data_IF_724056860781
#
_entry.id   IF_724056860781
#
_cell.length_a   1.000
_cell.length_b   1.000
_cell.length_c   1.000
_cell.angle_alpha   90.00
_cell.angle_beta   90.00
_cell.angle_gamma   90.00
#
_symmetry.space_group_name_H-M   'P 1'
#
loop_
_entity.id
_entity.type
_entity.pdbx_description
1 polymer ?
#
# COMPACT_ATOMS: atom_id res chain seq x y z
N UNK A 1 -21.11 2.92 -6.13
CA UNK A 1 -20.04 2.22 -6.71
C UNK A 1 -20.25 2.67 -7.95
N UNK A 2 -19.08 3.42 -8.54
CA UNK A 2 -19.01 4.07 -10.08
C UNK A 2 -17.93 3.30 -10.57
N UNK A 3 -17.83 2.47 -11.97
CA UNK A 3 -16.83 2.30 -13.03
C UNK A 3 -16.92 2.89 -13.61
N UNK A 4 -15.53 3.57 -14.44
CA UNK A 4 -14.95 3.79 -15.00
C UNK A 4 -14.02 3.24 -15.75
N UNK A 5 -14.00 2.63 -17.10
CA UNK A 5 -12.86 2.04 -17.74
C UNK A 5 -11.69 1.09 -16.62
N UNK A 6 -12.68 -0.12 -16.27
CA UNK A 6 -11.92 -1.22 -14.99
C UNK A 6 -11.44 -0.45 -13.95
N UNK A 7 -11.48 0.59 -13.43
CA UNK A 7 -11.28 1.06 -12.52
C UNK A 7 -12.72 1.53 -11.23
N UNK A 8 -12.24 0.39 -10.12
CA UNK A 8 -13.57 0.61 -9.21
C UNK A 8 -12.92 1.43 -7.84
N UNK A 9 -14.38 2.14 -7.26
CA UNK A 9 -14.34 2.98 -6.39
C UNK A 9 -15.14 2.88 -5.29
N UNK A 10 -14.77 2.22 -4.24
CA UNK A 10 -15.39 2.55 -2.82
C UNK A 10 -15.41 3.53 -2.18
N UNK A 11 -16.42 4.63 -1.91
CA UNK A 11 -16.98 5.61 -0.97
C UNK A 11 -17.88 5.40 -0.33
N UNK A 12 -18.30 6.05 0.70
CA UNK A 12 -19.69 5.99 1.26
C UNK A 12 -20.08 7.61 0.64
N UNK A 13 -21.09 8.40 0.47
CA UNK A 13 -21.62 9.39 0.17
C UNK A 13 -20.85 10.92 0.29
N UNK A 14 -20.18 10.68 1.20
CA UNK A 14 -19.48 11.81 1.77
C UNK A 14 -18.76 12.34 0.18
N UNK A 15 -18.25 11.63 -0.63
CA UNK A 15 -17.48 11.93 -1.93
C UNK A 15 -17.67 11.81 -3.21
N UNK A 16 -18.79 12.56 -3.74
CA UNK A 16 -19.23 12.19 -5.10
C UNK A 16 -18.23 11.84 -5.76
N UNK A 17 -18.60 11.23 -6.80
CA UNK A 17 -17.88 11.14 -8.13
C UNK A 17 -17.65 12.01 -9.59
N UNK A 18 -16.91 12.76 -9.54
CA UNK A 18 -15.24 12.10 -9.71
C UNK A 18 -15.18 12.85 -7.98
N UNK A 19 -14.26 12.38 -7.40
CA UNK A 19 -14.32 12.63 -6.12
C UNK A 19 -12.96 14.50 -6.40
N UNK A 20 -13.17 15.19 -5.63
CA UNK A 20 -12.03 16.58 -5.99
C UNK A 20 -11.40 16.47 -4.68
N UNK A 21 -10.23 16.53 -4.32
CA UNK A 21 -8.97 16.17 -3.79
C UNK A 21 -9.40 15.46 -2.35
N UNK A 22 -9.89 14.36 -2.70
CA UNK A 22 -10.44 13.58 -1.71
C UNK A 22 -9.37 12.29 -0.90
N UNK A 23 -9.50 11.89 0.89
CA UNK A 23 -8.78 11.12 1.21
C UNK A 23 -8.83 10.06 0.08
N UNK A 24 -7.98 8.93 -0.51
CA UNK A 24 -8.14 7.88 -0.96
C UNK A 24 -6.52 7.05 -0.38
N UNK A 25 -7.24 5.39 -0.23
CA UNK A 25 -6.25 5.11 -0.27
C UNK A 25 -6.50 3.50 -1.34
N UNK A 26 -5.17 3.46 -2.19
CA UNK A 26 -4.99 2.12 -2.98
C UNK A 26 -4.87 1.06 -2.20
N UNK A 27 -5.83 0.14 -2.68
CA UNK A 27 -5.57 -1.22 -2.06
C UNK A 27 -5.17 -2.48 -3.35
N UNK A 28 -4.34 -2.97 -2.94
CA UNK A 28 -3.94 -4.49 -3.62
C UNK A 28 -4.03 -5.38 -3.17
N UNK A 29 -4.92 -6.68 -3.63
CA UNK A 29 -4.60 -8.07 -3.28
C UNK A 29 -3.79 -8.39 -2.98
N UNK A 30 -3.64 -9.65 -1.90
CA UNK A 30 -2.49 -10.40 -2.35
C UNK A 30 -2.72 -11.70 -3.61
N UNK A 31 -1.63 -12.50 -3.65
CA UNK A 31 -1.34 -13.43 -4.43
C UNK A 31 -1.68 -12.85 -6.23
N UNK A 32 -1.07 -13.33 -6.91
CA UNK A 32 -1.39 -13.25 -8.38
C UNK A 32 -2.29 -14.45 -8.55
N UNK A 33 -3.15 -14.50 -9.38
CA UNK A 33 -4.07 -14.98 -9.49
C UNK A 33 -5.47 -14.84 -8.56
N UNK A 34 -5.61 -14.00 -7.78
CA UNK A 34 -6.95 -13.28 -7.08
C UNK A 34 -8.00 -12.22 -8.03
N UNK A 35 -9.19 -12.03 -7.99
CA UNK A 35 -9.75 -11.63 -8.47
C UNK A 35 -10.16 -10.40 -7.03
N UNK A 36 -9.64 -8.98 -8.19
CA UNK A 36 -9.98 -7.96 -7.12
C UNK A 36 -11.26 -7.01 -7.71
N UNK A 37 -12.38 -7.51 -7.17
CA UNK A 37 -13.63 -6.56 -7.45
C UNK A 37 -13.88 -6.21 -5.99
N UNK A 38 -14.50 -5.39 -6.28
CA UNK A 38 -15.72 -4.53 -4.97
C UNK A 38 -16.28 -5.41 -4.51
N UNK A 39 -16.05 -5.92 -3.06
CA UNK A 39 -16.95 -6.46 -2.60
C UNK A 39 -17.06 -5.69 -0.66
N UNK A 40 -18.30 -6.94 -0.47
CA UNK A 40 -18.53 -6.12 1.20
C UNK A 40 -17.49 -6.59 2.53
N UNK A 41 -16.54 -6.05 2.28
CA UNK A 41 -15.46 -6.97 3.71
C UNK A 41 -15.12 -5.41 4.67
N UNK A 42 -14.73 -6.23 5.78
CA UNK A 42 -14.63 -4.92 7.05
C UNK A 42 -13.47 -5.15 7.75
N UNK A 43 -12.58 -6.63 7.44
CA UNK A 43 -11.17 -6.99 7.85
C UNK A 43 -10.33 -5.82 7.27
N UNK A 44 -9.52 -5.73 7.65
CA UNK A 44 -8.04 -4.97 8.11
C UNK A 44 -7.32 -5.19 6.79
N UNK A 45 -7.10 -6.27 6.60
CA UNK A 45 -6.47 -6.57 4.87
C UNK A 45 -7.40 -6.67 3.57
N UNK A 46 -8.69 -6.33 3.95
CA UNK A 46 -9.25 -6.20 2.52
C UNK A 46 -10.26 -4.81 3.44
N UNK A 47 -9.88 -3.65 3.31
CA UNK A 47 -10.41 -2.24 4.05
C UNK A 47 -11.75 -1.63 3.02
N UNK A 48 -12.40 -2.75 2.15
CA UNK A 48 -13.37 -2.08 1.09
C UNK A 48 -14.38 -1.18 1.97
N UNK A 49 -15.07 -1.58 3.02
CA UNK A 49 -15.95 -0.79 3.63
C UNK A 49 -15.58 -0.36 5.15
N UNK A 50 -14.35 -0.91 5.45
CA UNK A 50 -13.73 -0.32 6.59
C UNK A 50 -13.15 1.27 6.49
N UNK A 51 -12.02 1.07 5.61
CA UNK A 51 -11.67 2.86 5.57
C UNK A 51 -13.06 3.94 5.05
N UNK A 52 -13.75 3.38 4.26
CA UNK A 52 -14.88 4.52 3.61
C UNK A 52 -15.83 5.03 4.60
N UNK A 53 -16.13 3.88 5.91
CA UNK A 53 -16.87 4.39 7.17
C UNK A 53 -16.52 5.55 7.93
N UNK A 54 -14.83 5.15 7.44
CA UNK A 54 -14.12 6.35 8.38
C UNK A 54 -13.92 7.82 7.79
N UNK A 55 -14.26 7.90 6.14
CA UNK A 55 -14.16 9.13 5.35
C UNK A 55 -12.83 9.14 4.54
N UNK A 56 -12.29 7.95 4.30
CA UNK A 56 -11.19 7.35 3.36
C UNK A 56 -11.76 6.85 2.29
N UNK A 57 -11.47 7.34 1.15
CA UNK A 57 -11.97 6.27 0.06
C UNK A 57 -10.80 5.28 -0.05
N UNK A 58 -11.89 4.05 -1.07
CA UNK A 58 -11.02 2.69 -1.30
C UNK A 58 -11.00 3.08 -3.17
N UNK A 59 -9.21 2.35 -3.36
CA UNK A 59 -9.31 2.91 -4.97
C UNK A 59 -8.51 1.40 -4.85
N UNK A 60 -9.54 0.29 -6.08
CA UNK A 60 -9.39 -0.62 -6.49
C UNK A 60 -9.25 -0.97 -8.04
N UNK A 61 -7.83 -1.01 -8.23
CA UNK A 61 -7.69 -1.01 -9.99
C UNK A 61 -7.25 -2.60 -9.92
N UNK A 62 -7.75 -3.51 -10.60
CA UNK A 62 -7.06 -5.19 -10.88
C UNK A 62 -6.37 -4.15 -12.06
N UNK A 63 -4.68 -5.16 -11.91
CA UNK A 63 -3.61 -4.76 -12.86
C UNK A 63 -3.37 -6.33 -13.41
N UNK A 64 -2.29 -6.18 -14.35
CA UNK A 64 -2.24 -7.59 -14.98
C UNK A 64 -1.77 -8.62 -13.99
N UNK A 65 -1.73 -10.07 -14.11
CA UNK A 65 -2.01 -10.81 -13.50
C UNK A 65 -3.16 -11.24 -12.21
N UNK A 66 -4.14 -10.55 -12.23
CA UNK A 66 -5.57 -10.48 -12.02
C UNK A 66 -6.52 -11.20 -12.83
N UNK A 67 -7.29 -12.03 -11.96
CA UNK A 67 -8.54 -12.95 -12.78
C UNK A 67 -9.47 -11.83 -13.13
N UNK A 68 -10.03 -12.18 -14.25
CA UNK A 68 -11.29 -12.10 -15.04
C UNK A 68 -11.36 -11.31 -16.13
N UNK A 69 -9.86 -10.97 -16.74
CA UNK A 69 -10.31 -9.56 -18.12
C UNK A 69 -9.26 -11.02 -18.89
N UNK A 70 -8.87 -11.86 -19.23
CA UNK A 70 -8.63 -13.04 -20.13
C UNK A 70 -7.27 -13.70 -19.51
N UNK A 71 -6.87 -14.25 -20.29
CA UNK A 71 -5.38 -14.75 -20.23
C UNK A 71 -4.03 -14.17 -20.58
N UNK A 72 -4.19 -12.93 -21.43
CA UNK A 72 -3.70 -12.23 -22.07
C UNK A 72 -2.84 -11.31 -20.80
N UNK A 73 -4.24 -10.35 -20.36
CA UNK A 73 -3.82 -9.91 -19.16
C UNK A 73 -3.75 -10.91 -17.93
N UNK A 74 -3.95 -11.55 -17.25
CA UNK A 74 -4.01 -12.73 -16.66
C UNK A 74 -1.96 -12.83 -16.58
N UNK A 75 -1.67 -13.29 -17.61
CA UNK A 75 -0.11 -14.40 -18.09
C UNK A 75 0.48 -12.91 -17.76
N UNK A 76 0.25 -11.68 -18.37
CA UNK A 76 1.00 -10.44 -18.05
C UNK A 76 2.00 -10.05 -17.39
N UNK A 77 1.49 -10.22 -16.21
CA UNK A 77 2.62 -10.47 -14.59
C UNK A 77 3.86 -11.50 -15.29
N UNK A 78 3.90 -12.28 -15.42
CA UNK A 78 4.56 -13.17 -16.01
C UNK A 78 6.05 -13.13 -17.44
N UNK A 79 5.15 -12.13 -18.18
CA UNK A 79 6.29 -11.72 -18.88
C UNK A 79 7.34 -11.48 -18.45
N UNK A 80 8.58 -11.48 -19.03
CA UNK A 80 10.05 -11.19 -18.33
C UNK A 80 10.15 -9.55 -18.31
N UNK A 81 10.70 -9.19 -17.50
CA UNK A 81 10.77 -7.88 -16.75
C UNK A 81 9.71 -7.32 -16.18
N UNK A 82 8.27 -8.05 -16.60
CA UNK A 82 6.89 -7.71 -16.40
C UNK A 82 6.96 -7.36 -14.64
N UNK A 83 7.23 -8.21 -13.85
CA UNK A 83 7.24 -8.23 -12.39
C UNK A 83 7.95 -6.64 -11.58
N UNK A 84 6.70 -6.02 -10.87
CA UNK A 84 7.25 -5.09 -10.12
C UNK A 84 7.38 -3.70 -11.30
N UNK A 85 7.19 -3.76 -12.43
CA UNK A 85 6.87 -2.82 -13.31
C UNK A 85 5.12 -2.89 -13.86
N UNK A 86 4.79 -3.55 -14.52
CA UNK A 86 3.12 -3.52 -15.14
C UNK A 86 2.07 -3.23 -13.74
N UNK A 87 2.65 -3.74 -12.50
CA UNK A 87 1.64 -3.68 -11.44
C UNK A 87 2.27 -2.25 -10.50
N UNK A 88 3.10 -2.11 -10.47
CA UNK A 88 3.77 -1.46 -9.34
C UNK A 88 4.15 0.16 -10.04
N UNK A 89 4.80 0.15 -11.36
CA UNK A 89 5.03 1.37 -12.19
C UNK A 89 3.63 1.89 -12.80
N UNK A 90 2.85 1.08 -13.24
CA UNK A 90 1.49 1.29 -14.00
C UNK A 90 0.64 1.85 -13.01
N UNK A 91 0.54 1.24 -11.75
CA UNK A 91 -0.23 1.88 -10.89
C UNK A 91 0.21 3.44 -10.23
N UNK A 92 1.70 3.40 -10.48
CA UNK A 92 2.29 4.67 -10.06
C UNK A 92 1.74 5.94 -11.23
N UNK A 93 1.92 5.53 -12.27
CA UNK A 93 0.95 6.55 -13.76
C UNK A 93 -0.53 6.50 -13.48
N UNK A 94 -0.72 5.56 -12.68
CA UNK A 94 -2.68 5.82 -12.43
C UNK A 94 -2.63 6.91 -11.32
N UNK A 95 -2.06 6.55 -10.23
CA UNK A 95 -2.10 7.69 -9.09
C UNK A 95 -1.73 9.26 -9.93
N UNK A 96 -0.60 9.20 -10.74
CA UNK A 96 -0.03 10.62 -11.01
C UNK A 96 -1.24 11.33 -11.87
N UNK A 97 -2.30 10.42 -12.99
CA UNK A 97 -3.11 10.80 -13.55
C UNK A 97 -4.40 11.72 -12.66
N UNK A 98 -4.56 10.57 -11.62
CA UNK A 98 -5.45 11.02 -10.11
C UNK A 98 -5.05 12.32 -10.03
N UNK A 99 -3.98 12.26 -9.65
CA UNK A 99 -3.11 13.98 -8.98
C UNK A 99 -3.68 14.90 -10.13
N UNK A 100 -3.58 14.60 -11.51
CA UNK A 100 -3.09 15.98 -12.18
C UNK A 100 -4.77 16.26 -12.64
N UNK A 101 -5.91 15.10 -12.74
CA UNK A 101 -7.08 15.42 -12.93
C UNK A 101 -8.10 15.91 -11.38
N UNK A 102 -7.42 15.45 -10.25
CA UNK A 102 -7.87 17.07 -9.18
C UNK A 102 -8.56 16.00 -8.43
N UNK A 103 -8.45 14.55 -8.30
CA UNK A 103 -9.38 13.60 -8.04
C UNK A 103 -9.06 13.63 -6.29
N UNK A 104 -7.62 13.11 -6.01
CA UNK A 104 -6.73 13.45 -5.26
C UNK A 104 -5.24 14.09 -5.32
N UNK A 105 -4.41 13.96 -4.14
CA UNK A 105 -3.29 14.83 -4.23
C UNK A 105 -2.29 14.02 -3.96
N UNK A 106 -1.13 14.06 -3.49
CA UNK A 106 0.04 13.54 -3.19
C UNK A 106 -0.09 13.41 -1.70
N UNK A 107 -0.13 14.50 -1.12
CA UNK A 107 -0.97 14.60 0.27
C UNK A 107 -2.00 13.81 0.99
N UNK A 108 -2.55 13.17 0.00
CA UNK A 108 -4.40 12.71 0.35
C UNK A 108 -4.33 11.33 -0.43
N UNK A 109 -3.27 10.59 -0.73
CA UNK A 109 -3.05 9.94 -1.29
C UNK A 109 -1.86 8.56 -0.58
N UNK A 110 -2.86 7.06 0.34
CA UNK A 110 -2.03 6.45 0.71
C UNK A 110 -2.48 4.89 0.15
N UNK A 111 -1.77 3.70 0.47
CA UNK A 111 -1.39 2.39 -0.42
C UNK A 111 -1.37 1.49 0.34
N UNK A 112 -1.75 0.62 0.83
CA UNK A 112 -2.05 -0.77 1.33
C UNK A 112 -2.47 -1.89 0.94
N UNK A 113 -2.16 -3.32 1.51
CA UNK A 113 -2.29 -4.61 1.38
C UNK A 113 -1.62 -5.63 2.04
N UNK A 114 -2.09 -6.88 1.54
CA UNK A 114 -1.77 -8.12 2.52
C UNK A 114 -1.02 -8.83 1.59
N UNK A 115 0.15 -9.66 1.87
CA UNK A 115 1.16 -10.28 1.15
C UNK A 115 1.75 -10.42 -0.20
N UNK A 116 0.93 -10.31 -1.43
CA UNK A 116 1.44 -9.70 -2.47
C UNK A 116 1.07 -8.24 -2.62
N UNK A 117 -0.30 -8.19 -1.81
CA UNK A 117 -0.51 -6.55 -1.99
C UNK A 117 0.39 -5.53 -0.87
N UNK A 118 0.64 -6.42 -0.12
CA UNK A 118 2.18 -6.08 1.02
C UNK A 118 3.26 -5.72 0.59
N UNK A 119 3.61 -6.53 -0.75
CA UNK A 119 4.77 -6.71 -1.43
C UNK A 119 4.68 -5.04 -2.27
N UNK A 120 3.37 -5.14 -3.09
CA UNK A 120 2.94 -3.81 -3.87
C UNK A 120 3.21 -2.40 -3.13
N UNK A 121 3.12 -2.53 -2.09
CA UNK A 121 2.22 -1.74 -0.97
C UNK A 121 4.37 -0.98 -1.11
N UNK A 122 5.31 -1.90 -0.58
CA UNK A 122 6.49 -1.95 -0.14
C UNK A 122 7.13 -1.24 -1.27
N UNK A 123 7.01 -2.06 -2.45
CA UNK A 123 8.09 -1.60 -3.45
C UNK A 123 7.43 -0.48 -4.25
N UNK A 124 5.93 -0.32 -4.00
CA UNK A 124 5.74 1.55 -4.63
C UNK A 124 6.25 2.35 -3.83
N UNK A 125 6.06 1.92 -2.57
CA UNK A 125 6.75 3.28 -1.73
C UNK A 125 8.40 3.47 -1.76
N UNK A 126 8.90 2.38 -1.97
CA UNK A 126 10.40 2.73 -2.40
C UNK A 126 11.01 2.47 -3.92
N UNK A 127 10.25 2.53 -4.57
CA UNK A 127 10.29 3.01 -6.40
C UNK A 127 10.02 4.30 -6.40
N UNK A 128 8.83 4.62 -5.93
CA UNK A 128 7.71 5.97 -5.39
C UNK A 128 7.94 6.33 -4.66
N UNK A 129 8.88 7.11 -4.08
CA UNK A 129 8.70 7.46 -2.55
C UNK A 129 8.26 8.82 -2.02
N UNK A 130 7.83 9.72 -3.34
CA UNK A 130 6.88 10.98 -3.62
C UNK A 130 5.54 10.88 -3.85
N UNK A 131 5.35 9.70 -3.93
CA UNK A 131 3.69 9.51 -4.10
C UNK A 131 2.68 9.45 -3.55
N UNK A 132 3.26 9.02 -2.23
CA UNK A 132 2.18 8.90 -1.47
C UNK A 132 2.20 9.70 -0.08
N UNK A 133 1.19 9.89 1.08
CA UNK A 133 1.73 10.55 2.01
C UNK A 133 1.57 9.23 3.47
N UNK A 134 1.39 8.12 2.63
CA UNK A 134 1.07 7.48 3.99
C UNK A 134 0.82 5.76 3.07
N UNK A 135 1.69 4.72 4.01
CA UNK A 135 1.63 3.44 3.66
C UNK A 135 1.29 2.52 4.73
N UNK A 136 0.55 1.36 4.69
CA UNK A 136 0.75 0.28 5.85
C UNK A 136 0.43 -1.14 4.69
N UNK A 137 1.71 -1.89 4.69
CA UNK A 137 2.11 -2.87 4.60
C UNK A 137 1.81 -3.80 5.56
N UNK A 138 1.37 -5.07 5.08
CA UNK A 138 0.40 -6.19 5.97
C UNK A 138 1.01 -7.31 5.08
N UNK A 139 1.60 -8.58 6.12
CA UNK A 139 2.01 -9.75 6.07
C UNK A 139 3.19 -9.64 4.94
N UNK A 140 4.01 -8.96 4.72
CA UNK A 140 4.34 -8.45 3.85
C UNK A 140 5.27 -9.34 2.96
N UNK A 141 5.27 -9.92 1.81
CA UNK A 141 6.89 -10.42 0.97
C UNK A 141 7.54 -9.06 0.30
N UNK A 142 9.00 -9.46 1.08
CA UNK A 142 9.56 -7.90 1.23
C UNK A 142 10.75 -8.55 0.58
N UNK A 143 11.36 -9.80 0.57
CA UNK A 143 12.45 -10.41 0.09
C UNK A 143 11.89 -11.77 -0.88
N UNK A 144 12.15 -11.18 -2.19
CA UNK A 144 12.17 -12.85 -2.98
C UNK A 144 12.72 -14.00 -3.36
N UNK A 145 13.56 -13.44 -2.84
CA UNK A 145 14.97 -14.78 -2.25
C UNK A 145 14.34 -15.87 -1.42
N UNK A 146 14.13 -14.91 -0.31
CA UNK A 146 13.93 -15.55 0.59
C UNK A 146 12.56 -16.24 -0.02
N UNK A 147 11.51 -15.96 -0.57
CA UNK A 147 10.43 -16.08 -0.92
C UNK A 147 10.30 -17.29 -1.48
N UNK A 148 11.26 -17.56 -2.61
CA UNK A 148 11.75 -18.27 -3.46
C UNK A 148 12.62 -19.38 -2.98
N UNK A 149 13.40 -19.34 -1.85
CA UNK A 149 13.44 -20.21 -0.70
C UNK A 149 12.83 -21.23 0.15
N UNK A 150 11.78 -20.83 0.00
CA UNK A 150 10.74 -20.96 1.51
C UNK A 150 9.27 -21.79 1.12
N UNK A 151 9.32 -22.06 -0.51
CA UNK A 151 8.50 -22.89 -0.79
C UNK A 151 8.06 -22.70 -1.84
N UNK A 152 8.29 -21.03 -2.50
CA UNK A 152 7.38 -20.62 -3.87
C UNK A 152 8.83 -20.48 -5.26
N UNK A 153 10.07 -21.52 -5.01
CA UNK A 153 10.71 -21.53 -5.78
C UNK A 153 10.01 -21.34 -7.65
N UNK A 154 9.28 -22.54 -7.58
CA UNK A 154 8.67 -22.17 -9.49
C UNK A 154 8.05 -21.13 -9.58
N UNK A 155 7.48 -20.42 -8.85
CA UNK A 155 6.36 -19.39 -8.72
C UNK A 155 6.93 -18.26 -9.05
N UNK A 156 8.04 -18.26 -8.27
CA UNK A 156 8.81 -16.86 -8.44
C UNK A 156 9.55 -16.97 -9.18
N UNK A 157 10.06 -18.18 -9.97
CA UNK A 157 10.88 -18.30 -10.96
C UNK A 157 9.73 -17.67 -12.60
N UNK A 158 9.13 -18.37 -12.47
CA UNK A 158 8.10 -18.23 -13.64
C UNK A 158 7.66 -16.58 -13.66
N UNK A 159 7.07 -15.69 -12.39
CA UNK A 159 6.65 -14.38 -12.37
C UNK A 159 7.77 -13.59 -12.70
N UNK A 160 8.65 -13.94 -12.42
CA UNK A 160 10.26 -12.99 -12.51
C UNK A 160 11.31 -13.22 -13.75
N UNK A 161 10.59 -14.66 -14.33
CA UNK A 161 11.72 -14.63 -15.65
C UNK A 161 12.59 -15.38 -15.75
N UNK A 162 13.17 -15.74 -14.29
CA UNK A 162 14.72 -16.57 -14.26
C UNK A 162 14.61 -16.80 -13.10
N UNK A 163 15.86 -17.46 -12.02
CA UNK A 163 15.64 -17.70 -11.12
C UNK A 163 17.09 -17.45 -10.53
N UNK A 164 17.32 -17.70 -9.28
CA UNK A 164 18.49 -16.77 -8.62
C UNK A 164 20.15 -17.33 -8.78
N UNK A 165 19.92 -18.68 -9.00
CA UNK A 165 20.84 -19.34 -9.71
C UNK A 165 21.81 -18.41 -11.05
N UNK A 166 20.59 -17.98 -11.58
CA UNK A 166 20.61 -17.64 -12.88
C UNK A 166 21.13 -15.78 -12.96
N UNK A 167 20.21 -15.22 -12.47
CA UNK A 167 20.62 -13.78 -11.59
C UNK A 167 20.09 -13.13 -10.58
N UNK A 168 20.85 -13.67 -9.32
CA UNK A 168 20.55 -13.16 -7.94
C UNK A 168 20.07 -11.63 -7.98
N UNK A 169 20.69 -10.76 -8.71
CA UNK A 169 20.54 -9.59 -8.34
C UNK A 169 19.37 -8.91 -9.48
N UNK A 170 18.25 -9.53 -10.02
CA UNK A 170 17.32 -9.41 -10.78
C UNK A 170 15.99 -9.84 -9.59
N UNK A 171 16.41 -10.96 -8.84
CA UNK A 171 15.54 -10.79 -7.08
C UNK A 171 16.03 -10.01 -6.07
N UNK A 172 17.08 -9.46 -6.35
CA UNK A 172 17.57 -8.13 -4.97
C UNK A 172 16.48 -6.96 -5.26
N UNK A 173 16.89 -6.69 -6.86
CA UNK A 173 16.10 -5.22 -7.55
C UNK A 173 14.39 -5.91 -7.18
N UNK A 174 14.07 -6.56 -7.35
CA UNK A 174 12.39 -7.15 -7.30
C UNK A 174 12.07 -7.14 -5.59
N UNK A 175 13.44 -6.91 -4.23
CA UNK A 175 12.63 -7.22 -3.18
C UNK A 175 12.88 -5.61 -2.49
N UNK A 176 11.64 -5.41 -2.34
CA UNK A 176 11.59 -3.89 -1.57
C UNK A 176 12.52 -4.19 0.17
N UNK A 177 13.04 -5.24 0.54
CA UNK A 177 13.89 -5.33 1.65
C UNK A 177 15.17 -4.13 1.30
N UNK A 178 15.91 -4.52 0.23
CA UNK A 178 17.28 -3.82 -0.56
C UNK A 178 16.90 -2.70 -0.65
N UNK A 179 15.52 -1.75 -0.95
CA UNK A 179 15.46 -0.35 -1.74
C UNK A 179 15.13 0.39 0.10
N UNK A 180 14.91 -0.43 1.14
CA UNK A 180 14.10 0.16 1.82
C UNK A 180 15.01 1.60 2.77
N UNK A 181 15.94 2.16 2.12
CA UNK A 181 16.73 3.75 2.77
C UNK A 181 15.84 4.84 1.64
N UNK A 182 15.51 4.27 0.71
CA UNK A 182 14.24 5.07 -0.55
C UNK A 182 13.45 5.34 -0.13
N UNK A 183 12.70 4.28 1.21
CA UNK A 183 10.97 4.99 1.62
C UNK A 183 11.47 6.63 2.24
N UNK A 184 10.35 7.58 1.48
CA UNK A 184 10.17 8.80 2.63
C UNK A 184 8.68 8.12 2.83
N UNK A 185 7.73 7.64 2.76
CA UNK A 185 6.80 7.59 3.11
C UNK A 185 6.36 7.25 4.47
N UNK A 186 5.43 7.85 5.13
CA UNK A 186 5.77 7.37 6.52
C UNK A 186 4.66 5.97 6.36
N UNK A 187 4.99 4.81 7.20
CA UNK A 187 4.88 3.86 6.71
C UNK A 187 4.45 2.65 7.91
N UNK A 188 3.34 2.31 8.22
CA UNK A 188 2.82 1.35 9.29
C UNK A 188 2.85 0.00 8.39
N UNK A 189 3.54 -0.99 9.15
CA UNK A 189 3.67 -2.38 9.08
C UNK A 189 3.09 -3.12 10.09
N UNK A 190 2.09 -3.86 9.27
CA UNK A 190 1.81 -5.44 10.26
C UNK A 190 1.89 -6.48 9.94
N UNK A 191 2.66 -7.31 10.42
CA UNK A 191 2.80 -8.77 10.14
C UNK A 191 2.35 -9.98 11.42
N UNK A 192 1.69 -11.49 11.19
CA UNK A 192 2.07 -12.20 12.21
C UNK A 192 3.12 -12.66 12.82
N UNK A 193 3.44 -13.24 14.02
CA UNK A 193 4.66 -13.65 14.61
C UNK A 193 4.57 -15.63 14.29
N UNK A 194 4.06 -15.56 13.53
CA UNK A 194 3.90 -17.31 13.21
C UNK A 194 3.61 -17.62 11.88
N UNK A 195 3.38 -16.38 10.81
CA UNK A 195 3.54 -16.27 9.48
C UNK A 195 4.24 -16.89 8.88
N UNK A 196 3.84 -17.76 7.52
CA UNK A 196 5.65 -18.46 7.18
C UNK A 196 6.33 -17.44 6.07
N UNK A 197 6.02 -16.17 6.17
CA UNK A 197 6.78 -15.43 5.68
C UNK A 197 7.41 -14.49 6.99
N UNK A 198 9.00 -15.02 7.16
CA UNK A 198 9.43 -14.78 8.63
C UNK A 198 9.40 -13.10 9.12
N UNK A 199 9.08 -13.26 10.30
CA UNK A 199 8.67 -11.48 10.79
C UNK A 199 10.26 -11.21 10.94
N UNK A 200 11.12 -11.80 10.76
CA UNK A 200 12.44 -10.91 11.08
C UNK A 200 12.76 -10.39 9.93
N UNK A 201 12.13 -10.61 8.44
CA UNK A 201 12.31 -9.78 7.15
C UNK A 201 12.00 -8.52 7.45
N UNK A 202 10.28 -8.68 7.81
CA UNK A 202 9.28 -7.23 8.36
C UNK A 202 10.29 -6.26 9.35
N UNK A 203 11.12 -6.72 10.47
CA UNK A 203 11.73 -6.12 11.34
C UNK A 203 13.11 -5.84 10.92
N UNK A 204 13.46 -6.29 9.97
CA UNK A 204 14.82 -5.86 9.13
C UNK A 204 13.95 -4.60 8.42
N UNK A 205 13.10 -4.56 7.59
CA UNK A 205 12.49 -3.65 6.45
C UNK A 205 12.32 -2.23 7.60
N UNK A 206 11.11 -2.64 8.78
CA UNK A 206 11.38 -1.70 9.70
C UNK A 206 12.53 -1.08 10.10
N UNK A 207 13.86 -1.60 10.78
CA UNK A 207 14.65 -1.25 11.10
C UNK A 207 15.25 -0.07 10.13
N UNK A 208 15.17 -0.95 8.81
CA UNK A 208 16.19 0.29 7.41
C UNK A 208 15.28 1.51 7.33
N UNK A 209 14.25 1.73 7.35
CA UNK A 209 13.54 2.42 7.15
C UNK A 209 13.28 3.67 8.24
N UNK A 210 13.53 2.94 9.67
CA UNK A 210 13.52 3.66 10.88
C UNK A 210 15.32 4.69 10.74
N UNK A 211 16.30 4.02 10.34
CA UNK A 211 17.53 4.13 10.42
C UNK A 211 17.73 5.20 9.23
N UNK A 212 17.08 5.57 8.38
CA UNK A 212 17.06 6.96 7.59
C UNK A 212 16.20 8.42 8.49
N UNK A 213 15.48 7.59 9.34
CA UNK A 213 14.32 9.28 10.29
C UNK A 213 13.12 9.21 9.35
N UNK A 214 12.99 8.54 8.52
CA UNK A 214 11.43 8.32 8.36
C UNK A 214 11.02 7.65 8.79
N UNK A 215 9.47 8.00 9.36
CA UNK A 215 8.61 7.35 10.17
C UNK A 215 7.97 6.54 10.01
N UNK A 216 8.10 5.50 10.64
CA UNK A 216 7.74 3.80 10.64
C UNK A 216 7.43 3.35 12.10
N UNK A 217 6.40 2.60 11.98
CA UNK A 217 5.72 2.34 12.76
C UNK A 217 5.42 0.50 12.37
N UNK A 218 5.90 -0.51 13.64
CA UNK A 218 5.89 -2.01 13.41
C UNK A 218 4.42 -2.47 14.50
N UNK A 219 3.57 -2.90 14.36
CA UNK A 219 2.78 -3.72 14.97
C UNK A 219 3.05 -5.41 14.90
N UNK A 220 4.02 -6.22 15.73
CA UNK A 220 3.88 -7.70 15.52
C UNK A 220 2.50 -8.40 16.06
N UNK A 221 1.49 -9.05 15.68
CA UNK A 221 0.36 -9.69 16.10
C UNK A 221 0.96 -10.90 16.36
N UNK A 222 1.05 -11.11 18.10
CA UNK A 222 0.91 -12.82 18.98
C UNK A 222 0.32 -13.49 18.17
N UNK A 223 0.13 -14.55 18.30
CA UNK A 223 0.06 -15.94 17.58
C UNK A 223 -1.05 -15.57 16.52
N UNK A 224 -0.80 -14.77 15.57
CA UNK A 224 -1.33 -14.46 14.33
C UNK A 224 -0.05 -15.01 12.94
N UNK A 225 -0.53 -15.85 12.50
CA UNK A 225 -0.07 -16.22 11.07
C UNK A 225 -0.16 -15.25 10.31
N UNK A 226 -0.46 -15.69 8.82
CA UNK A 226 -0.15 -15.21 7.63
C UNK A 226 -1.36 -14.11 7.58
N UNK A 227 -2.69 -13.78 7.81
CA UNK A 227 -3.27 -13.10 8.37
C UNK A 227 -3.59 -12.79 9.28
N UNK A 228 -4.63 -11.90 10.31
CA UNK A 228 -5.16 -11.75 11.52
C UNK A 228 -6.82 -12.63 11.22
N UNK A 229 -6.24 -13.56 12.22
CA UNK A 229 -8.11 -14.67 12.25
C UNK A 229 -8.08 -13.96 13.88
N UNK A 230 -7.69 -13.66 14.59
CA UNK A 230 -8.11 -13.34 16.10
C UNK A 230 -9.01 -11.85 16.35
N UNK A 231 -10.54 -11.72 16.03
CA UNK A 231 -11.00 -10.64 16.54
C UNK A 231 -10.46 -9.68 16.94
N UNK A 232 -9.29 -9.70 18.30
CA UNK A 232 -9.21 -8.73 19.13
C UNK A 232 -8.16 -7.70 17.97
N UNK A 233 -7.44 -9.09 17.51
CA UNK A 233 -6.24 -8.58 16.64
C UNK A 233 -6.47 -7.69 15.45
N UNK A 234 -7.86 -7.77 15.12
CA UNK A 234 -8.16 -7.39 13.77
C UNK A 234 -9.12 -6.37 14.48
N UNK A 235 -9.26 -5.91 15.24
CA UNK A 235 -9.90 -4.63 15.83
C UNK A 235 -8.57 -3.56 16.17
N UNK A 236 -7.48 -4.02 16.55
CA UNK A 236 -6.70 -3.19 17.06
C UNK A 236 -5.75 -2.39 15.97
N UNK A 237 -5.77 -3.44 15.15
CA UNK A 237 -5.36 -3.39 13.45
C UNK A 237 -5.91 -2.37 12.77
N UNK A 238 -7.50 -2.50 12.60
CA UNK A 238 -8.52 -1.91 12.22
C UNK A 238 -8.14 -0.24 12.51
N UNK A 239 -8.00 0.30 14.27
CA UNK A 239 -7.72 1.46 15.15
C UNK A 239 -7.12 1.64 14.20
N UNK A 240 -5.54 1.00 14.03
CA UNK A 240 -4.65 1.51 13.72
C UNK A 240 -4.12 2.07 12.54
N UNK A 241 -4.68 1.20 11.46
CA UNK A 241 -4.66 1.58 10.19
C UNK A 241 -5.57 2.84 9.96
N UNK A 242 -6.99 2.89 10.48
CA UNK A 242 -7.52 4.34 10.42
C UNK A 242 -6.92 5.28 10.69
N UNK A 243 -6.48 5.21 12.20
CA UNK A 243 -5.55 6.40 12.91
C UNK A 243 -4.44 6.95 12.01
N UNK A 244 -3.60 5.73 11.20
CA UNK A 244 -2.45 6.03 10.82
C UNK A 244 -2.84 6.63 9.58
N UNK A 245 -3.72 6.45 8.71
CA UNK A 245 -4.62 7.27 7.40
C UNK A 245 -5.20 8.75 8.09
N UNK A 246 -6.02 8.27 9.28
CA UNK A 246 -6.39 9.73 9.12
C UNK A 246 -5.31 10.87 9.54
N UNK A 247 -4.55 10.43 10.15
CA UNK A 247 -3.45 11.28 10.60
C UNK A 247 -2.60 12.30 9.14
N UNK A 248 -2.30 11.15 8.02
CA UNK A 248 -1.51 11.59 7.14
C UNK A 248 -2.09 11.73 5.75
N UNK A 249 -3.38 11.51 5.98
CA UNK A 249 -4.13 12.00 4.48
C UNK A 249 -5.07 13.15 4.83
N UNK A 250 -5.35 13.64 6.27
CA UNK A 250 -5.88 14.55 6.60
C UNK A 250 -5.05 15.93 6.44
N UNK A 251 -4.24 16.28 6.70
CA UNK A 251 -3.33 16.91 6.47
C UNK A 251 -2.60 16.87 5.61
N UNK A 252 -3.60 18.07 4.23
CA UNK A 252 -2.95 18.38 2.68
C UNK A 252 -1.56 19.02 3.10
N UNK A 253 -0.47 18.76 2.82
CA UNK A 253 0.39 19.31 2.94
C UNK A 253 0.69 20.29 2.00
N UNK A 254 0.33 21.60 2.03
CA UNK A 254 0.66 22.65 1.61
C UNK A 254 1.99 22.99 1.00
N UNK A 255 2.41 23.41 -0.28
CA UNK A 255 3.65 23.29 0.00
C UNK A 255 4.22 24.49 0.47
N UNK A 256 4.83 24.89 1.47
CA UNK A 256 5.44 26.19 2.04
C UNK A 256 4.79 27.02 2.80
N UNK A 257 4.36 26.65 3.68
CA UNK A 257 4.41 27.42 4.82
C UNK A 257 5.53 27.64 6.00
N UNK A 258 6.47 28.12 5.93
CA UNK A 258 7.53 28.84 6.82
C UNK A 258 6.67 29.49 7.88
N UNK A 259 6.75 28.90 9.14
CA UNK A 259 5.64 29.11 10.21
C UNK A 259 6.38 30.92 10.34
N UNK A 260 5.80 31.97 10.14
CA UNK A 260 6.04 33.19 10.46
C UNK A 260 4.88 33.94 11.81
N UNK A 261 6.02 33.45 12.65
CA UNK A 261 5.64 34.28 14.10
C UNK A 261 3.60 34.64 14.68
N UNK A 262 3.89 33.90 15.61
CA UNK A 262 2.89 34.26 16.64
C UNK A 262 2.54 35.75 16.73
N UNK A 263 1.49 36.25 16.75
CA UNK A 263 1.09 37.19 17.36
C UNK A 263 0.01 38.01 17.88
N UNK A 264 0.18 37.87 19.03
CA UNK A 264 -1.14 37.87 19.91
C UNK A 264 -2.16 38.55 19.76
N UNK A 265 -3.60 38.16 20.53
CA UNK A 265 -4.79 38.90 21.03
C UNK A 265 -4.76 40.47 20.52
N UNK A 266 -5.56 41.20 20.14
CA UNK A 266 -6.00 42.43 20.74
C UNK A 266 -8.12 42.50 20.45
N UNK A 267 -8.52 42.46 22.08
CA UNK A 267 -10.00 42.94 21.51
C UNK A 267 -9.84 44.67 21.62
N UNK A 268 -10.85 44.94 20.63
CA UNK A 268 -11.02 46.43 20.75
C UNK A 268 -12.19 46.63 21.07
N UNK A 269 -12.42 47.86 22.00
CA UNK A 269 -13.73 48.34 22.55
C UNK A 269 -14.72 48.85 21.70
N UNK A 270 -16.17 48.32 21.64
CA UNK A 270 -16.81 49.10 21.06
C UNK A 270 -17.00 50.56 20.81
N UNK A 271 -17.71 51.60 20.20
CA UNK A 271 -17.41 52.95 19.91
C UNK A 271 -18.79 53.39 18.74
#
# INVERSE_FOLDING_TARGET
MVRYDGVTWCSLPAHPFPPQNAPMVIWQEGGPGLFMTSTWATNVESPYVLLPNFGISVLVVPLPGREGWGPEFYNGLAQPGAFGSIDIDEMAQIVRQMHALGWTSPDRTGVTGCSYGGYFTSQSIVRHPDLYAAANTQCSLLDTLVEWQTGFTWFMSYLIGTSPPLSVDTFLGNSPLYGAENVRTPTLIFHGDFDFLPVSIAETFHERIAATGTTVRMLKFQGEGHSLGLPENQITAAQEQITWFRRYLATGRSPGRTRAGSTACRTGPGG
#
